data_IF_201143386724
#
_entry.id   IF_201143386724
#
_cell.length_a   1.000
_cell.length_b   1.000
_cell.length_c   1.000
_cell.angle_alpha   90.00
_cell.angle_beta   90.00
_cell.angle_gamma   90.00
#
_symmetry.space_group_name_H-M   'P 1'
#
loop_
_entity.id
_entity.type
_entity.pdbx_description
1 polymer ?
#
# COMPACT_ATOMS: atom_id res chain seq x y z
N UNK A 1 -18.08 43.84 -3.40
CA UNK A 1 -19.38 44.30 -2.62
C UNK A 1 -20.65 43.04 -3.21
N UNK A 2 -20.73 42.02 -2.81
CA UNK A 2 -22.23 41.50 -3.48
C UNK A 2 -22.94 41.26 -2.64
N UNK A 3 -23.66 41.96 -2.96
CA UNK A 3 -24.70 42.15 -1.98
C UNK A 3 -26.45 40.88 -2.23
N UNK A 4 -26.33 40.06 -0.97
CA UNK A 4 -27.45 38.65 -1.45
C UNK A 4 -28.82 39.64 -1.08
N UNK A 5 -29.44 38.96 -1.81
CA UNK A 5 -31.15 39.65 -1.83
C UNK A 5 -32.01 39.62 -0.39
N UNK A 6 -31.64 39.09 0.61
CA UNK A 6 -32.69 38.66 1.78
C UNK A 6 -31.98 39.27 2.47
N UNK A 7 -31.71 40.60 2.96
CA UNK A 7 -31.50 41.01 3.99
C UNK A 7 -30.88 40.40 5.41
N UNK A 8 -31.20 39.05 5.47
CA UNK A 8 -30.27 38.55 6.97
C UNK A 8 -29.07 38.82 7.45
N UNK A 9 -28.92 39.48 7.91
CA UNK A 9 -26.97 39.76 8.70
C UNK A 9 -27.24 38.62 10.34
N UNK A 10 -26.48 37.41 9.59
CA UNK A 10 -26.43 36.20 10.39
C UNK A 10 -25.39 36.34 10.81
N UNK A 11 -25.29 37.33 11.66
CA UNK A 11 -23.96 37.25 12.29
C UNK A 11 -23.46 35.74 13.08
N UNK A 12 -22.76 35.17 12.68
CA UNK A 12 -21.80 33.85 13.07
C UNK A 12 -21.58 34.26 14.66
N UNK A 13 -21.99 33.79 15.74
CA UNK A 13 -21.84 34.07 17.08
C UNK A 13 -20.53 33.57 17.51
N UNK A 14 -19.60 33.98 17.43
CA UNK A 14 -18.08 33.35 17.77
C UNK A 14 -17.89 32.77 18.95
N UNK A 15 -19.36 33.11 20.27
CA UNK A 15 -18.63 33.03 21.58
C UNK A 15 -19.09 31.88 22.09
N UNK A 16 -19.77 31.17 21.11
CA UNK A 16 -20.45 29.90 21.35
C UNK A 16 -19.50 28.25 20.96
N UNK A 17 -18.43 28.73 20.38
CA UNK A 17 -17.57 27.49 19.56
C UNK A 17 -16.89 27.55 20.92
N UNK A 18 -16.20 27.33 21.94
CA UNK A 18 -15.56 26.69 22.47
C UNK A 18 -15.89 25.65 24.07
N UNK A 19 -16.85 24.16 23.16
CA UNK A 19 -16.41 22.93 23.31
C UNK A 19 -15.68 22.78 22.33
N UNK A 20 -14.24 22.70 23.02
CA UNK A 20 -12.71 22.03 22.25
C UNK A 20 -13.33 20.49 22.06
N UNK A 21 -13.36 20.29 20.49
CA UNK A 21 -14.00 18.97 20.01
C UNK A 21 -12.81 17.71 20.25
N UNK A 22 -12.92 16.74 20.85
CA UNK A 22 -12.17 16.16 21.66
C UNK A 22 -11.25 15.01 20.69
N UNK A 23 -10.33 15.37 19.85
CA UNK A 23 -9.39 14.52 18.22
C UNK A 23 -8.80 13.89 19.58
N UNK A 24 -9.16 12.77 20.04
CA UNK A 24 -8.05 12.13 20.48
C UNK A 24 -7.02 11.36 19.81
N UNK A 25 -7.09 11.19 18.56
CA UNK A 25 -6.01 10.25 17.85
C UNK A 25 -5.38 11.30 16.96
N UNK A 26 -6.11 12.61 16.91
CA UNK A 26 -5.54 13.68 16.08
C UNK A 26 -4.34 14.01 17.39
N UNK A 27 -5.07 14.50 18.36
CA UNK A 27 -3.51 15.21 19.97
C UNK A 27 -2.33 14.23 20.22
N UNK A 28 -2.32 12.68 19.65
CA UNK A 28 -1.63 11.51 20.02
C UNK A 28 -0.13 12.15 19.20
N UNK A 29 -0.45 13.69 17.77
CA UNK A 29 0.42 13.70 17.07
C UNK A 29 0.95 15.44 17.21
N UNK A 30 0.23 15.61 18.09
CA UNK A 30 0.36 17.39 18.37
C UNK A 30 1.84 17.48 18.64
N UNK A 31 2.77 16.73 18.44
CA UNK A 31 4.42 17.07 18.42
C UNK A 31 4.92 17.46 17.20
N UNK A 32 4.32 16.60 16.02
CA UNK A 32 4.28 16.34 15.39
C UNK A 32 3.72 17.88 14.50
N UNK A 33 2.69 18.10 14.73
CA UNK A 33 1.52 19.43 14.12
C UNK A 33 2.64 20.43 14.83
N UNK A 34 3.10 21.03 15.57
CA UNK A 34 4.17 21.84 16.70
C UNK A 34 5.32 22.03 15.51
N UNK A 35 6.55 20.98 15.23
CA UNK A 35 7.35 21.05 14.65
C UNK A 35 7.46 21.60 12.93
N UNK A 36 5.89 21.49 12.52
CA UNK A 36 5.98 22.63 11.32
C UNK A 36 6.13 23.70 11.33
N UNK A 37 7.52 24.19 10.22
CA UNK A 37 7.57 25.74 10.32
C UNK A 37 7.11 26.04 9.04
N UNK A 38 5.98 25.73 8.55
CA UNK A 38 5.55 26.06 7.22
C UNK A 38 6.45 26.29 5.86
N UNK A 39 7.60 26.07 5.95
CA UNK A 39 8.24 26.81 5.29
C UNK A 39 7.90 25.89 3.75
N UNK A 40 7.37 25.04 3.76
CA UNK A 40 6.94 24.74 2.07
C UNK A 40 7.46 23.39 1.44
N UNK A 41 8.53 23.14 1.57
CA UNK A 41 9.69 21.89 1.26
C UNK A 41 8.72 20.80 0.45
N UNK A 42 7.95 20.44 1.25
CA UNK A 42 6.98 19.50 0.97
C UNK A 42 6.14 19.25 -0.41
N UNK A 43 6.18 21.04 -0.57
CA UNK A 43 5.32 21.01 -2.17
C UNK A 43 6.02 20.51 -3.19
N UNK A 44 7.11 21.06 -3.54
CA UNK A 44 8.10 19.86 -3.97
C UNK A 44 8.17 18.88 -4.43
N UNK A 45 8.17 18.02 -3.39
CA UNK A 45 8.05 16.45 -3.56
C UNK A 45 6.81 16.11 -3.48
N UNK A 46 5.68 16.67 -3.31
CA UNK A 46 3.92 15.72 -3.18
C UNK A 46 3.80 15.73 -4.15
N UNK A 47 3.22 14.26 -4.84
CA UNK A 47 2.52 14.01 -6.21
C UNK A 47 1.34 14.45 -6.54
N UNK A 48 0.73 14.60 -5.25
CA UNK A 48 -0.80 15.41 -5.32
C UNK A 48 -0.61 16.68 -5.48
N UNK A 49 0.28 17.39 -4.99
CA UNK A 49 0.53 18.88 -5.10
C UNK A 49 1.32 19.14 -7.09
N UNK A 50 2.17 18.33 -7.27
CA UNK A 50 2.51 18.31 -9.06
C UNK A 50 1.72 18.11 -9.32
N UNK A 51 0.59 17.57 -9.41
CA UNK A 51 -0.78 17.34 -10.27
C UNK A 51 -2.13 18.47 -10.26
N UNK A 52 -1.95 19.45 -8.78
CA UNK A 52 -3.42 19.87 -8.81
C UNK A 52 -2.78 21.32 -8.28
N UNK A 53 -1.81 21.46 -7.78
CA UNK A 53 -1.26 22.82 -7.23
C UNK A 53 -2.27 23.45 -6.36
N UNK A 54 -3.07 22.79 -5.89
CA UNK A 54 -3.70 23.08 -4.07
C UNK A 54 -2.94 23.02 -3.37
N UNK A 55 -3.13 24.06 -1.83
CA UNK A 55 -2.37 23.89 -0.91
C UNK A 55 -3.06 23.40 -0.22
N UNK A 56 -4.63 22.59 -0.53
CA UNK A 56 -4.97 22.27 0.78
C UNK A 56 -4.70 20.74 0.49
N UNK A 57 -4.14 20.37 -0.39
CA UNK A 57 -3.97 19.24 -1.04
C UNK A 57 -2.45 18.56 -0.39
N UNK A 58 -1.70 19.28 0.05
CA UNK A 58 -0.33 18.85 0.11
C UNK A 58 0.28 18.89 1.68
N UNK A 59 1.05 18.67 1.92
CA UNK A 59 1.40 18.40 3.72
C UNK A 59 1.37 19.01 4.22
N UNK A 60 1.94 20.46 4.34
CA UNK A 60 1.62 21.81 4.96
C UNK A 60 0.18 22.28 4.67
N UNK A 61 -0.60 22.47 4.19
CA UNK A 61 -2.08 22.37 4.06
C UNK A 61 -2.85 21.69 4.72
N UNK A 62 -2.42 20.45 4.87
CA UNK A 62 -2.98 19.23 6.18
C UNK A 62 -2.74 19.52 6.83
N UNK A 63 -1.68 19.41 7.55
CA UNK A 63 -1.26 20.25 8.84
C UNK A 63 -2.19 21.45 9.29
N UNK A 64 -1.65 22.62 8.92
CA UNK A 64 -2.58 23.45 8.90
C UNK A 64 -4.06 23.28 9.24
N UNK A 65 -4.79 22.67 8.31
CA UNK A 65 -6.14 21.81 8.69
C UNK A 65 -6.23 21.55 9.58
N UNK A 66 -5.75 20.65 10.04
CA UNK A 66 -5.25 19.10 11.08
C UNK A 66 -5.52 20.35 12.53
N UNK A 67 -4.72 20.99 12.31
CA UNK A 67 -4.68 22.03 13.69
C UNK A 67 -5.75 23.13 14.02
N UNK A 68 -5.86 23.38 12.98
CA UNK A 68 -7.43 24.52 12.67
C UNK A 68 -8.70 23.35 13.38
N UNK A 69 -8.65 21.86 13.37
CA UNK A 69 -9.77 21.12 14.28
C UNK A 69 -9.20 21.09 15.44
N UNK A 70 -7.50 20.91 15.40
CA UNK A 70 -7.80 21.02 17.38
C UNK A 70 -8.13 21.83 18.16
N UNK A 71 -7.69 23.42 17.83
CA UNK A 71 -8.51 24.41 18.31
C UNK A 71 -9.27 25.26 18.18
N UNK A 72 -10.64 23.96 17.47
CA UNK A 72 -11.70 24.82 17.13
C UNK A 72 -12.15 25.92 16.00
N UNK A 73 -11.57 26.37 15.18
CA UNK A 73 -10.98 27.11 13.90
C UNK A 73 -12.49 26.69 13.52
N UNK A 74 -11.88 25.04 13.10
CA UNK A 74 -12.59 24.61 11.69
C UNK A 74 -13.45 23.11 12.45
N UNK A 75 -14.32 22.76 11.61
CA UNK A 75 -14.87 21.51 12.12
C UNK A 75 -14.55 20.57 10.58
N UNK A 76 -15.26 19.21 11.13
CA UNK A 76 -15.18 17.89 9.48
C UNK A 76 -16.15 18.41 9.22
N UNK A 77 -15.66 18.84 7.76
CA UNK A 77 -16.55 19.05 6.57
C UNK A 77 -16.46 18.10 5.61
N UNK A 78 -17.26 17.95 4.32
CA UNK A 78 -17.11 16.57 3.36
C UNK A 78 -15.89 17.24 2.65
N UNK A 79 -15.42 19.03 2.30
CA UNK A 79 -14.96 19.14 1.57
C UNK A 79 -13.38 18.82 2.30
N UNK A 80 -12.99 19.35 3.69
CA UNK A 80 -11.87 18.33 4.71
C UNK A 80 -11.43 17.31 4.24
N UNK A 81 -12.79 16.23 4.67
CA UNK A 81 -12.87 14.90 4.49
C UNK A 81 -11.85 14.19 3.26
N UNK A 82 -12.30 15.32 2.46
CA UNK A 82 -11.54 14.91 0.74
C UNK A 82 -10.24 15.33 0.67
N UNK A 83 -9.91 16.59 1.31
CA UNK A 83 -8.51 17.06 1.38
C UNK A 83 -7.65 15.97 2.38
N UNK A 84 -8.35 15.59 3.35
CA UNK A 84 -7.92 14.25 4.04
C UNK A 84 -7.34 13.29 3.17
N UNK A 85 -8.71 12.80 2.23
CA UNK A 85 -8.74 11.58 1.45
C UNK A 85 -7.73 11.69 -0.54
N UNK A 86 -6.91 13.17 -0.03
CA UNK A 86 -6.15 13.27 -1.52
C UNK A 86 -4.60 12.75 -1.28
N UNK A 87 -4.64 12.33 0.05
CA UNK A 87 -2.78 11.98 0.51
C UNK A 87 -2.89 10.38 0.05
N UNK A 88 -1.99 9.93 -0.98
CA UNK A 88 -1.52 9.11 -0.67
C UNK A 88 -0.54 8.07 0.19
N UNK A 89 -0.52 8.80 1.22
CA UNK A 89 0.19 8.27 2.25
C UNK A 89 1.72 7.91 1.98
N UNK A 90 2.32 8.24 0.76
CA UNK A 90 3.48 8.00 0.32
C UNK A 90 4.73 8.16 1.44
N UNK A 91 4.78 8.86 1.94
CA UNK A 91 5.83 9.47 2.97
C UNK A 91 6.51 10.22 2.47
N UNK A 92 6.80 10.98 0.86
CA UNK A 92 7.95 11.98 0.53
C UNK A 92 7.96 12.89 1.27
N UNK A 93 6.96 13.82 1.46
CA UNK A 93 7.43 15.05 2.45
C UNK A 93 7.30 14.89 3.54
N UNK A 94 7.68 13.94 4.06
CA UNK A 94 8.34 13.48 5.54
C UNK A 94 9.53 13.35 5.47
N UNK A 95 9.90 12.67 4.59
CA UNK A 95 11.20 12.07 3.73
C UNK A 95 11.84 13.26 3.33
N UNK A 96 11.45 14.71 3.35
CA UNK A 96 12.26 15.44 2.42
C UNK A 96 11.44 16.64 3.81
N UNK A 97 11.79 16.49 4.72
CA UNK A 97 11.17 17.50 5.47
C UNK A 97 12.08 17.85 6.41
N UNK A 98 13.03 19.08 6.73
CA UNK A 98 14.03 19.46 7.70
C UNK A 98 13.55 19.34 8.95
N UNK A 99 12.35 19.63 9.46
CA UNK A 99 12.09 19.70 10.57
C UNK A 99 11.62 18.57 10.82
N UNK A 100 10.98 17.12 10.50
CA UNK A 100 11.13 15.69 10.72
C UNK A 100 9.55 15.72 10.89
N UNK A 101 8.87 16.14 10.56
CA UNK A 101 6.96 16.47 10.47
C UNK A 101 6.70 15.21 9.99
N UNK A 102 6.35 14.08 10.72
CA UNK A 102 5.05 13.14 9.95
C UNK A 102 4.04 13.68 9.59
N UNK A 103 3.56 14.31 8.97
CA UNK A 103 2.52 14.35 8.17
C UNK A 103 1.64 13.20 7.40
N UNK A 104 2.14 11.77 7.04
CA UNK A 104 1.24 10.94 6.63
C UNK A 104 0.60 10.12 8.11
N UNK A 105 1.51 10.45 9.48
CA UNK A 105 1.20 9.93 10.53
C UNK A 105 -0.42 10.83 11.02
N UNK A 106 -0.55 12.13 10.99
CA UNK A 106 -1.39 13.16 11.53
C UNK A 106 -2.75 13.44 10.39
N UNK A 107 -2.41 13.11 9.06
CA UNK A 107 -3.27 12.30 8.55
C UNK A 107 -4.08 11.33 8.58
N UNK A 108 -3.61 10.35 8.77
CA UNK A 108 -3.64 8.71 9.38
C UNK A 108 -4.73 8.85 10.66
N UNK A 109 -4.24 9.82 11.87
CA UNK A 109 -5.16 10.24 12.97
C UNK A 109 -6.47 10.97 12.51
N UNK A 110 -6.45 12.20 11.42
CA UNK A 110 -7.54 13.00 11.71
C UNK A 110 -8.87 12.08 10.77
N UNK A 111 -8.06 10.67 9.77
CA UNK A 111 -8.69 9.98 8.83
C UNK A 111 -9.38 9.40 10.26
N UNK A 112 -9.18 8.54 11.34
CA UNK A 112 -9.31 8.01 12.49
C UNK A 112 -10.86 9.16 13.23
N UNK A 113 -9.87 10.11 13.44
CA UNK A 113 -11.22 11.26 14.25
C UNK A 113 -11.95 11.38 13.40
N UNK A 114 -12.11 11.46 12.37
CA UNK A 114 -13.24 11.48 11.21
C UNK A 114 -13.91 10.37 11.16
N UNK A 115 -13.27 9.10 11.19
CA UNK A 115 -14.56 8.41 10.97
C UNK A 115 -15.13 7.82 12.75
N UNK A 116 -14.27 8.01 13.63
CA UNK A 116 -14.90 7.59 14.92
C UNK A 116 -16.45 9.03 15.26
N UNK A 117 -16.44 10.04 14.54
CA UNK A 117 -17.57 10.91 14.13
C UNK A 117 -18.39 10.77 13.08
N UNK A 118 -17.99 10.49 12.07
CA UNK A 118 -18.60 10.36 10.75
C UNK A 118 -19.15 8.95 10.50
N UNK A 119 -18.54 7.95 10.71
CA UNK A 119 -18.55 6.62 10.19
C UNK A 119 -17.88 6.46 8.92
N UNK A 120 -18.22 5.11 8.45
CA UNK A 120 -17.65 5.00 7.35
C UNK A 120 -18.76 4.71 6.34
N UNK A 121 -18.90 5.49 4.71
CA UNK A 121 -19.93 5.54 4.19
C UNK A 121 -19.92 3.94 3.55
N UNK A 122 -21.38 3.65 2.93
CA UNK A 122 -22.07 2.69 2.57
C UNK A 122 -21.46 3.07 1.11
N UNK A 123 -20.75 1.74 0.27
CA UNK A 123 -20.49 0.60 0.45
C UNK A 123 -19.59 -0.02 1.32
N UNK A 124 -18.61 0.74 1.40
CA UNK A 124 -17.14 0.66 1.81
C UNK A 124 -17.51 -0.11 3.40
N UNK A 125 -18.39 0.74 4.24
CA UNK A 125 -18.60 0.01 5.40
C UNK A 125 -18.78 -1.84 5.23
N UNK A 126 -19.69 -2.05 4.30
CA UNK A 126 -19.89 -3.57 4.33
C UNK A 126 -18.42 -3.79 4.24
N UNK A 127 -17.26 -4.13 3.04
CA UNK A 127 -16.02 -4.00 2.71
C UNK A 127 -15.25 -4.28 3.90
N UNK A 128 -14.98 -3.09 4.52
CA UNK A 128 -14.00 -3.28 5.82
C UNK A 128 -14.70 -3.40 7.38
N UNK A 129 -15.96 -3.47 7.32
CA UNK A 129 -16.18 -3.91 8.57
C UNK A 129 -17.00 -5.17 8.62
N UNK A 130 -17.12 -5.71 7.31
CA UNK A 130 -17.94 -7.27 7.36
C UNK A 130 -16.64 -8.74 6.41
N UNK A 131 -16.38 -8.19 4.95
CA UNK A 131 -15.92 -8.96 3.89
C UNK A 131 -14.26 -9.33 4.42
N UNK A 132 -13.03 -8.01 4.31
CA UNK A 132 -11.72 -8.04 4.84
C UNK A 132 -11.21 -8.71 6.04
N UNK A 133 -12.40 -8.20 7.36
CA UNK A 133 -12.02 -8.85 8.36
C UNK A 133 -12.55 -10.56 8.55
N UNK A 134 -12.83 -10.77 7.42
CA UNK A 134 -13.26 -12.61 7.43
C UNK A 134 -12.92 -13.11 6.35
N UNK A 135 -11.54 -13.60 6.20
CA UNK A 135 -11.17 -13.81 4.98
C UNK A 135 -11.75 -14.39 4.11
N UNK A 136 -12.59 -16.09 4.72
CA UNK A 136 -13.05 -17.05 3.83
C UNK A 136 -14.32 -16.33 3.22
N UNK A 137 -15.21 -15.18 3.92
CA UNK A 137 -16.16 -14.49 3.38
C UNK A 137 -16.07 -14.06 2.17
N UNK A 138 -14.67 -13.38 2.61
CA UNK A 138 -14.01 -12.23 1.21
C UNK A 138 -13.27 -13.11 0.10
N UNK A 139 -12.99 -14.47 0.55
CA UNK A 139 -12.62 -15.21 -0.61
C UNK A 139 -13.70 -15.52 -1.85
N UNK A 140 -15.15 -15.86 -0.86
CA UNK A 140 -16.06 -16.35 -1.57
C UNK A 140 -16.84 -15.28 -2.52
N UNK A 141 -16.96 -14.00 -1.90
CA UNK A 141 -17.25 -12.89 -2.48
C UNK A 141 -16.58 -12.50 -3.70
N UNK A 142 -14.32 -12.89 -3.54
CA UNK A 142 -14.16 -12.59 -4.78
C UNK A 142 -14.42 -13.87 -5.48
N UNK A 143 -14.25 -14.98 -5.73
CA UNK A 143 -14.78 -15.68 -5.84
C UNK A 143 -16.10 -16.02 -7.05
N UNK A 144 -16.64 -15.39 -5.97
CA UNK A 144 -18.50 -15.04 -7.19
C UNK A 144 -18.11 -14.17 -8.28
N UNK A 145 -17.31 -13.11 -7.45
CA UNK A 145 -17.24 -11.68 -8.68
C UNK A 145 -16.01 -12.48 -9.89
N UNK A 146 -15.37 -13.36 -9.80
CA UNK A 146 -14.56 -13.77 -10.68
C UNK A 146 -15.24 -14.68 -11.67
N UNK A 147 -16.63 -14.97 -11.56
CA UNK A 147 -17.37 -16.04 -12.63
C UNK A 147 -18.03 -14.75 -13.42
N UNK A 148 -18.40 -14.09 -12.92
CA UNK A 148 -18.78 -12.79 -13.53
C UNK A 148 -17.82 -11.82 -14.61
N UNK A 149 -16.56 -11.59 -13.95
CA UNK A 149 -15.75 -11.02 -14.80
C UNK A 149 -15.41 -10.92 -16.21
N UNK A 150 -15.97 -12.51 -16.86
CA UNK A 150 -16.24 -11.91 -18.56
C UNK A 150 -16.76 -11.31 -19.09
N UNK A 151 -17.70 -10.84 -17.86
CA UNK A 151 -18.95 -10.64 -18.93
C UNK A 151 -18.98 -9.03 -18.51
N UNK A 152 -18.24 -8.50 -17.28
CA UNK A 152 -18.62 -7.45 -17.05
C UNK A 152 -16.74 -6.67 -17.02
N UNK A 153 -15.80 -7.54 -17.86
CA UNK A 153 -14.33 -7.09 -17.33
C UNK A 153 -13.63 -7.25 -19.09
N UNK A 154 -14.67 -7.15 -20.26
CA UNK A 154 -13.79 -7.82 -21.59
C UNK A 154 -12.22 -7.77 -21.60
N UNK A 155 -11.82 -8.96 -21.97
CA UNK A 155 -10.06 -9.37 -22.43
C UNK A 155 -9.59 -7.44 -22.99
N UNK A 156 -8.59 -7.16 -22.49
CA UNK A 156 -7.96 -6.73 -23.90
C UNK A 156 -6.10 -6.79 -24.03
N UNK A 157 -5.91 -7.56 -23.49
CA UNK A 157 -4.23 -8.46 -23.93
C UNK A 157 -4.46 -9.06 -22.89
N UNK A 158 -4.08 -10.53 -23.26
CA UNK A 158 -3.74 -12.07 -22.06
C UNK A 158 -4.54 -11.76 -20.97
N UNK A 159 -4.18 -11.78 -19.98
CA UNK A 159 -4.66 -11.37 -18.66
C UNK A 159 -5.61 -10.57 -17.98
N UNK A 160 -5.35 -9.37 -18.69
CA UNK A 160 -5.69 -7.64 -18.56
C UNK A 160 -6.85 -7.64 -19.16
N UNK A 161 -7.87 -6.95 -18.06
CA UNK A 161 -9.17 -6.79 -18.05
C UNK A 161 -9.51 -4.96 -18.65
N UNK A 162 -10.22 -4.29 -19.29
CA UNK A 162 -10.87 -3.26 -18.63
C UNK A 162 -12.04 -3.18 -18.26
N UNK A 163 -11.96 -2.00 -17.91
CA UNK A 163 -13.33 -2.14 -16.67
C UNK A 163 -14.05 -1.15 -17.71
N UNK A 164 -15.23 -1.87 -17.45
CA UNK A 164 -16.59 -1.22 -19.07
C UNK A 164 -16.98 0.15 -18.14
N UNK A 165 -17.56 0.61 -18.98
CA UNK A 165 -18.25 2.01 -19.07
C UNK A 165 -19.65 2.22 -17.76
N UNK A 166 -20.21 0.74 -17.57
CA UNK A 166 -21.20 0.23 -17.24
C UNK A 166 -20.95 0.50 -15.28
N UNK A 167 -19.21 -0.14 -15.02
CA UNK A 167 -18.90 0.29 -13.85
C UNK A 167 -18.00 1.63 -14.11
N UNK A 168 -18.52 2.79 -14.91
CA UNK A 168 -17.63 3.67 -14.80
C UNK A 168 -17.31 4.51 -13.36
N UNK A 169 -18.32 4.09 -11.90
CA UNK A 169 -17.90 4.30 -11.01
C UNK A 169 -16.46 3.96 -10.01
N UNK A 170 -16.04 2.78 -10.61
CA UNK A 170 -14.75 2.25 -10.59
C UNK A 170 -13.56 2.60 -10.76
N UNK A 171 -13.75 3.34 -11.99
CA UNK A 171 -12.66 3.76 -13.23
C UNK A 171 -12.40 3.41 -14.08
N UNK A 172 -12.90 4.46 -15.15
CA UNK A 172 -13.30 4.68 -16.55
C UNK A 172 -11.59 4.42 -17.01
N UNK A 173 -11.74 3.19 -17.73
CA UNK A 173 -10.38 2.63 -19.02
C UNK A 173 -9.03 2.40 -18.38
N UNK A 174 -9.76 1.85 -17.06
CA UNK A 174 -8.57 1.13 -16.04
C UNK A 174 -8.37 -0.59 -16.23
N UNK A 175 -7.29 -0.09 -16.85
CA UNK A 175 -6.18 -1.79 -17.09
C UNK A 175 -6.13 -2.57 -15.77
N UNK A 176 -6.68 -3.98 -15.13
CA UNK A 176 -6.51 -4.51 -14.14
C UNK A 176 -6.10 -6.11 -14.71
N UNK A 177 -5.32 -6.78 -13.52
CA UNK A 177 -5.40 -8.03 -13.42
C UNK A 177 -6.62 -9.10 -13.74
N UNK A 178 -6.99 -10.05 -14.08
CA UNK A 178 -7.64 -10.41 -14.11
C UNK A 178 -7.90 -11.45 -12.44
N UNK A 179 -8.58 -12.02 -11.71
CA UNK A 179 -9.02 -12.65 -10.76
C UNK A 179 -8.31 -14.08 -11.34
N UNK A 180 -7.32 -14.46 -10.57
CA UNK A 180 -7.51 -16.46 -10.15
C UNK A 180 -7.89 -16.64 -10.67
N UNK A 181 -8.47 -17.97 -11.37
CA UNK A 181 -9.19 -19.02 -11.26
C UNK A 181 -9.44 -20.22 -9.90
N UNK A 182 -7.90 -20.17 -9.78
CA UNK A 182 -7.51 -20.66 -8.57
C UNK A 182 -6.63 -19.76 -7.27
N UNK A 183 -6.63 -19.69 -6.16
CA UNK A 183 -6.05 -18.87 -5.34
C UNK A 183 -4.85 -19.74 -4.81
N UNK A 184 -3.79 -18.54 -4.23
CA UNK A 184 -2.93 -19.47 -3.88
C UNK A 184 -3.20 -20.47 -2.69
N UNK A 185 -3.67 -20.16 -1.53
CA UNK A 185 -4.22 -20.68 -0.29
C UNK A 185 -4.73 -21.99 -0.72
N UNK A 186 -5.38 -22.15 -2.12
CA UNK A 186 -5.97 -23.10 -2.33
C UNK A 186 -5.16 -24.04 -3.52
N UNK A 187 -3.94 -23.78 -3.49
CA UNK A 187 -3.01 -24.37 -4.45
C UNK A 187 -1.83 -25.12 -3.75
N UNK A 188 -1.86 -24.03 -2.92
CA UNK A 188 -0.31 -24.56 -1.62
C UNK A 188 -0.92 -25.15 -0.48
N UNK A 189 -0.02 -26.26 -0.05
CA UNK A 189 -0.48 -26.33 1.33
C UNK A 189 0.21 -25.68 2.29
N UNK A 190 -1.04 -25.59 3.23
CA UNK A 190 -0.25 -25.12 4.77
C UNK A 190 1.34 -24.64 5.29
N UNK A 191 1.84 -26.22 5.04
CA UNK A 191 2.80 -26.08 5.54
C UNK A 191 3.68 -26.57 4.58
N UNK A 192 4.94 -25.95 3.75
CA UNK A 192 5.65 -25.90 2.11
C UNK A 192 7.05 -26.45 3.08
N UNK A 193 7.41 -27.80 3.03
CA UNK A 193 9.09 -27.69 3.27
C UNK A 193 10.05 -28.34 2.47
N UNK A 194 11.26 -27.58 2.69
CA UNK A 194 11.89 -28.13 1.30
C UNK A 194 12.09 -29.12 0.73
N UNK A 195 13.00 -29.53 -0.60
CA UNK A 195 13.10 -30.69 -0.97
C UNK A 195 13.46 -31.67 -0.52
N UNK A 196 13.73 -33.07 -0.49
CA UNK A 196 14.43 -34.17 -0.11
C UNK A 196 15.86 -33.79 -0.44
N UNK A 197 16.52 -34.29 0.83
CA UNK A 197 18.11 -33.46 0.69
C UNK A 197 18.68 -31.77 1.31
N UNK A 198 17.47 -31.46 0.79
CA UNK A 198 18.07 -30.01 1.42
C UNK A 198 17.98 -29.85 2.90
N UNK A 199 18.70 -29.26 3.69
CA UNK A 199 18.72 -29.09 5.15
C UNK A 199 17.59 -27.78 5.34
N UNK A 200 17.03 -27.44 6.12
CA UNK A 200 16.19 -26.93 6.66
C UNK A 200 17.05 -25.50 7.73
N UNK A 201 17.34 -24.91 6.94
CA UNK A 201 17.90 -23.78 7.97
C UNK A 201 17.02 -22.94 8.82
N UNK A 202 15.54 -22.72 8.53
CA UNK A 202 14.63 -21.68 9.56
C UNK A 202 13.52 -22.14 8.59
N UNK A 203 12.49 -21.64 9.73
CA UNK A 203 10.91 -21.56 9.49
C UNK A 203 10.48 -20.70 9.16
N UNK A 204 9.69 -19.97 8.40
CA UNK A 204 8.90 -19.04 8.02
C UNK A 204 7.61 -18.86 8.40
N UNK A 205 6.50 -17.37 8.70
CA UNK A 205 5.80 -17.92 8.39
C UNK A 205 5.49 -16.86 7.30
N UNK A 206 4.96 -17.19 6.20
CA UNK A 206 4.05 -16.29 5.06
C UNK A 206 3.21 -15.83 4.89
N UNK A 207 3.19 -14.51 5.22
CA UNK A 207 1.79 -13.14 5.30
C UNK A 207 1.46 -13.16 3.56
N UNK A 208 0.71 -13.65 3.34
CA UNK A 208 0.01 -13.76 1.80
C UNK A 208 -0.73 -12.61 1.63
N UNK A 209 -0.56 -11.60 1.22
CA UNK A 209 -1.25 -10.30 0.61
C UNK A 209 -2.85 -11.01 -0.15
N UNK A 210 -3.57 -9.98 -0.44
CA UNK A 210 -4.68 -10.17 -0.49
C UNK A 210 -4.36 -10.12 -2.23
N UNK A 211 -4.06 -9.08 -2.66
CA UNK A 211 -2.91 -9.55 -4.31
C UNK A 211 -2.28 -10.77 -4.70
N UNK A 212 -1.36 -11.15 -4.15
CA UNK A 212 -0.82 -12.62 -4.29
C UNK A 212 -1.93 -13.22 -4.44
N UNK A 213 -2.57 -13.51 -3.30
CA UNK A 213 -3.64 -14.33 -2.86
C UNK A 213 -4.40 -15.01 -4.30
N UNK A 214 -5.33 -13.71 -4.40
CA UNK A 214 -6.22 -13.52 -5.31
C UNK A 214 -5.88 -13.46 -7.00
N UNK A 215 -5.15 -12.74 -7.27
CA UNK A 215 -4.60 -11.86 -8.49
C UNK A 215 -3.52 -12.46 -9.50
N UNK A 216 -2.37 -12.94 -8.03
CA UNK A 216 -1.25 -13.58 -8.75
C UNK A 216 -0.74 -14.47 -8.06
N UNK A 217 -1.32 -15.69 -7.90
CA UNK A 217 -1.00 -17.36 -6.74
C UNK A 217 0.15 -18.17 -7.19
N UNK A 218 0.78 -17.37 -8.71
CA UNK A 218 1.34 -17.90 -9.65
C UNK A 218 3.05 -16.93 -9.21
N UNK A 219 3.01 -15.84 -8.92
CA UNK A 219 3.95 -15.47 -7.77
C UNK A 219 4.48 -15.82 -6.28
N UNK A 220 3.40 -16.04 -5.48
CA UNK A 220 3.23 -16.47 -3.98
C UNK A 220 3.72 -18.21 -4.18
N UNK A 221 3.04 -19.26 -5.04
CA UNK A 221 3.87 -20.48 -5.51
C UNK A 221 5.45 -20.79 -5.50
N UNK A 222 5.69 -19.43 -6.45
CA UNK A 222 7.32 -19.21 -7.19
C UNK A 222 8.24 -18.71 -5.83
N UNK A 223 7.67 -18.11 -4.97
CA UNK A 223 8.09 -17.21 -3.72
C UNK A 223 8.68 -18.47 -2.73
N UNK A 224 7.27 -19.30 -2.58
CA UNK A 224 7.41 -20.69 -1.72
C UNK A 224 8.85 -21.92 -2.15
N UNK A 225 8.61 -21.74 -3.14
CA UNK A 225 9.51 -23.10 -4.21
C UNK A 225 11.08 -22.07 -4.31
N UNK A 226 11.50 -21.31 -4.30
CA UNK A 226 12.07 -20.57 -4.17
C UNK A 226 12.95 -20.54 -2.87
N UNK A 227 12.10 -20.61 -1.80
CA UNK A 227 12.47 -20.02 -0.82
C UNK A 227 12.58 -21.87 -0.04
N UNK A 228 11.77 -22.32 -0.56
CA UNK A 228 12.06 -24.05 0.26
C UNK A 228 13.80 -24.93 -0.77
N UNK A 229 13.62 -24.45 -1.93
CA UNK A 229 15.13 -24.41 -2.83
C UNK A 229 16.34 -24.41 -1.57
N UNK A 230 16.09 -23.14 -1.03
CA UNK A 230 17.05 -22.30 -0.33
C UNK A 230 17.44 -22.66 1.09
N UNK A 231 16.59 -23.52 1.82
CA UNK A 231 16.38 -24.37 2.51
C UNK A 231 15.37 -23.58 3.57
N UNK A 232 14.29 -22.85 3.29
CA UNK A 232 13.73 -22.23 4.08
C UNK A 232 12.37 -23.02 4.17
N UNK A 233 11.76 -23.49 5.36
CA UNK A 233 10.31 -23.95 5.65
C UNK A 233 9.26 -22.99 5.73
N UNK A 234 8.38 -23.03 5.02
CA UNK A 234 7.49 -21.50 4.99
C UNK A 234 5.92 -22.12 5.13
N UNK A 235 5.24 -21.63 6.35
CA UNK A 235 4.19 -21.89 6.56
C UNK A 235 3.31 -20.92 6.38
N UNK A 236 1.75 -21.13 6.03
CA UNK A 236 1.44 -20.17 5.44
C UNK A 236 -0.29 -20.55 6.22
N UNK A 237 0.15 -19.21 7.43
CA UNK A 237 -1.28 -19.97 8.86
C UNK A 237 -2.20 -19.24 8.17
N UNK A 238 -3.31 -20.42 8.55
CA UNK A 238 -4.62 -20.39 7.65
C UNK A 238 -5.93 -19.08 8.67
N UNK A 239 -5.47 -18.65 9.59
CA UNK A 239 -5.67 -17.52 10.44
C UNK A 239 -5.24 -16.28 10.25
N UNK A 240 -4.59 -16.23 9.27
CA UNK A 240 -4.56 -15.15 8.93
C UNK A 240 -5.30 -14.03 7.83
N UNK A 241 -5.51 -12.58 8.06
CA UNK A 241 -6.20 -12.11 7.14
C UNK A 241 -6.08 -11.21 6.42
N UNK A 242 -6.52 -10.11 6.17
CA UNK A 242 -6.03 -8.81 5.20
C UNK A 242 -4.98 -7.93 6.48
N UNK A 243 -4.04 -7.61 6.04
CA UNK A 243 -3.31 -6.18 7.06
C UNK A 243 -3.80 -5.07 7.18
N UNK A 244 -4.64 -4.99 6.72
CA UNK A 244 -5.75 -4.01 7.32
C UNK A 244 -5.47 -2.33 6.96
N UNK A 245 -4.82 -2.21 5.58
CA UNK A 245 -4.29 -0.87 5.53
C UNK A 245 -5.28 -0.08 5.09
N UNK A 246 -6.07 -0.92 3.70
CA UNK A 246 -7.43 -0.28 3.27
C UNK A 246 -8.33 0.55 4.87
N UNK A 247 -8.41 -0.05 5.75
CA UNK A 247 -9.13 -0.10 6.63
C UNK A 247 -8.87 0.87 7.94
N UNK A 248 -7.56 0.76 8.67
CA UNK A 248 -7.01 1.69 9.19
C UNK A 248 -6.02 3.02 8.83
N UNK A 249 -5.35 3.10 7.66
CA UNK A 249 -4.87 3.71 7.08
C UNK A 249 -5.52 4.34 6.08
N UNK A 250 -6.36 3.63 5.07
CA UNK A 250 -7.35 4.43 4.34
C UNK A 250 -8.35 5.11 4.84
N UNK A 251 -9.28 4.40 5.54
CA UNK A 251 -10.14 5.05 6.18
C UNK A 251 -10.49 5.22 7.60
N UNK A 252 -9.20 4.91 8.29
CA UNK A 252 -9.54 5.30 9.60
C UNK A 252 -10.23 4.56 10.54
N UNK A 253 -10.65 3.37 10.36
CA UNK A 253 -11.52 2.26 10.81
C UNK A 253 -10.37 1.68 11.93
N UNK A 254 -9.92 2.49 13.04
CA UNK A 254 -9.04 1.81 14.16
C UNK A 254 -9.41 0.66 14.83
N UNK A 255 -10.95 0.73 15.00
CA UNK A 255 -12.11 -0.69 15.99
C UNK A 255 -11.58 -1.58 15.08
N UNK A 256 -11.85 -1.35 13.73
CA UNK A 256 -11.79 -2.89 12.74
C UNK A 256 -10.54 -3.14 12.85
N UNK A 257 -9.77 -2.03 12.70
CA UNK A 257 -8.31 -2.33 12.52
C UNK A 257 -7.68 -3.00 13.77
N UNK A 258 -7.59 -2.71 14.84
CA UNK A 258 -7.29 -3.57 16.01
C UNK A 258 -7.55 -4.84 15.85
N UNK A 259 -9.09 -5.44 15.32
CA UNK A 259 -9.61 -7.19 15.46
C UNK A 259 -9.08 -7.75 14.50
N UNK A 260 -8.50 -6.71 13.16
CA UNK A 260 -7.63 -7.30 12.41
C UNK A 260 -6.27 -7.61 12.48
N UNK A 261 -5.56 -7.14 13.52
CA UNK A 261 -4.40 -6.45 13.80
C UNK A 261 -4.23 -8.05 15.12
N UNK A 262 -5.01 -7.76 16.29
CA UNK A 262 -4.89 -9.45 16.82
C UNK A 262 -5.29 -10.19 16.36
N UNK A 263 -6.29 -10.38 14.72
CA UNK A 263 -6.03 -12.10 14.44
C UNK A 263 -5.22 -12.38 13.80
N UNK A 264 -4.32 -11.29 12.94
CA UNK A 264 -2.72 -11.37 12.46
C UNK A 264 -2.03 -11.88 13.51
N UNK A 265 -1.64 -11.23 14.66
CA UNK A 265 -0.54 -11.92 16.04
C UNK A 265 -0.63 -12.95 16.13
N UNK A 266 -1.99 -13.17 16.45
CA UNK A 266 -2.70 -14.97 16.80
C UNK A 266 -2.10 -15.64 15.80
N UNK A 267 -2.58 -15.37 14.51
CA UNK A 267 -2.07 -16.39 13.63
C UNK A 267 -0.74 -16.54 13.10
N UNK A 268 0.31 -15.47 13.87
CA UNK A 268 1.72 -15.49 13.41
C UNK A 268 2.39 -16.31 14.89
N UNK A 269 1.52 -16.63 15.92
CA UNK A 269 2.79 -16.87 17.09
C UNK A 269 3.69 -17.82 17.18
N UNK A 270 4.16 -18.14 17.68
CA UNK A 270 5.36 -19.15 17.99
C UNK A 270 6.14 -19.07 16.36
N UNK A 271 6.05 -18.37 15.70
CA UNK A 271 7.04 -17.59 14.33
C UNK A 271 7.87 -16.96 14.60
N UNK A 272 9.58 -16.99 14.43
CA UNK A 272 10.26 -16.36 14.36
C UNK A 272 9.84 -15.05 13.21
N UNK A 273 10.12 -15.38 11.72
CA UNK A 273 10.02 -14.50 11.11
C UNK A 273 8.66 -14.58 10.38
N UNK A 274 8.46 -13.25 9.44
CA UNK A 274 6.85 -13.30 9.13
C UNK A 274 7.68 -12.45 7.64
N UNK A 275 7.43 -13.19 6.81
CA UNK A 275 7.73 -12.53 5.05
C UNK A 275 6.32 -11.94 4.38
N UNK A 276 6.56 -11.03 3.56
CA UNK A 276 5.75 -10.76 2.90
C UNK A 276 6.48 -10.41 1.35
N UNK A 277 5.39 -10.57 0.48
CA UNK A 277 6.33 -10.02 -0.75
C UNK A 277 5.39 -9.14 -1.31
N UNK A 278 4.76 -7.90 -0.29
CA UNK A 278 4.11 -6.53 -0.31
C UNK A 278 4.51 -5.77 0.24
N UNK A 279 5.31 -5.10 0.15
CA UNK A 279 5.52 -3.37 0.89
C UNK A 279 4.82 -2.73 1.47
N UNK A 280 3.61 -2.44 1.50
CA UNK A 280 2.17 -1.97 2.17
C UNK A 280 1.96 -2.85 2.61
N UNK A 281 1.95 -4.67 2.83
CA UNK A 281 1.51 -4.89 3.94
C UNK A 281 2.16 -5.25 4.72
N UNK A 282 3.84 -5.28 4.38
CA UNK A 282 5.03 -4.97 5.92
C UNK A 282 4.83 -3.78 6.39
N UNK A 283 4.60 -2.61 6.01
CA UNK A 283 4.47 -1.21 6.40
C UNK A 283 3.43 -1.40 7.01
N UNK A 284 1.99 -1.58 6.84
CA UNK A 284 0.70 -1.47 7.83
C UNK A 284 0.65 -2.21 8.70
N UNK A 285 1.31 -3.89 9.07
CA UNK A 285 1.42 -4.51 9.91
C UNK A 285 2.36 -4.05 10.82
N UNK A 286 3.32 -3.49 10.78
CA UNK A 286 4.86 -2.51 11.73
C UNK A 286 3.68 -1.57 11.75
N UNK A 287 2.47 -0.65 11.10
CA UNK A 287 2.26 0.57 12.15
C UNK A 287 1.02 0.03 12.94
N UNK A 288 1.01 -1.08 13.35
CA UNK A 288 0.18 -1.80 14.58
C UNK A 288 0.83 -0.86 15.64
N UNK A 289 1.87 -1.08 16.38
CA UNK A 289 2.15 -0.36 17.04
C UNK A 289 1.73 1.01 17.34
N UNK A 290 2.20 1.73 16.36
CA UNK A 290 2.01 3.15 15.84
C UNK A 290 0.10 3.81 16.08
N UNK A 291 -0.52 2.77 15.63
CA UNK A 291 -1.98 3.32 15.38
C UNK A 291 -3.20 2.42 16.02
N UNK A 292 -2.82 1.03 16.64
CA UNK A 292 -4.09 0.25 17.16
C UNK A 292 -3.55 0.13 18.23
N UNK A 293 -1.99 0.39 19.08
CA UNK A 293 -2.33 0.11 20.26
C UNK A 293 -2.68 0.53 21.13
N UNK A 294 -3.72 0.70 21.81
CA UNK A 294 -4.87 0.95 22.50
C UNK A 294 -4.39 0.87 24.46
N UNK A 295 -3.40 -0.61 24.51
CA UNK A 295 -3.12 -0.82 25.70
C UNK A 295 -1.95 -1.14 25.64
N UNK A 296 -1.48 -1.44 27.03
CA UNK A 296 0.10 -1.43 27.07
C UNK A 296 0.26 -3.34 27.02
N UNK A 297 -0.81 -3.91 26.97
CA UNK A 297 -0.61 -5.50 26.25
C UNK A 297 -0.42 -5.34 24.79
N UNK A 298 -1.50 -5.09 24.21
CA UNK A 298 -1.29 -4.39 22.70
C UNK A 298 0.20 -3.80 22.13
N UNK A 299 0.37 -2.69 22.79
CA UNK A 299 1.78 -2.14 22.66
C UNK A 299 2.75 -3.73 22.33
N UNK A 300 2.58 -4.11 23.56
CA UNK A 300 4.04 -4.97 23.76
C UNK A 300 3.82 -6.29 22.35
N UNK A 301 2.45 -6.52 22.28
CA UNK A 301 2.02 -7.94 21.79
C UNK A 301 2.32 -7.51 19.44
N UNK A 302 2.12 -6.57 19.63
CA UNK A 302 2.26 -5.65 18.27
C UNK A 302 3.61 -5.43 18.28
N UNK A 303 4.29 -4.71 19.16
CA UNK A 303 5.93 -4.94 18.71
C UNK A 303 6.50 -5.75 18.64
N UNK A 304 6.15 -6.82 19.27
CA UNK A 304 7.10 -8.39 19.28
C UNK A 304 6.83 -9.08 17.56
N UNK A 305 5.39 -8.49 16.88
CA UNK A 305 5.16 -9.13 16.04
C UNK A 305 5.42 -8.10 15.06
N UNK A 306 5.48 -6.95 15.03
CA UNK A 306 6.36 -5.64 14.19
C UNK A 306 7.53 -6.25 13.64
N UNK A 307 8.73 -6.39 14.78
CA UNK A 307 10.00 -6.80 14.98
C UNK A 307 10.36 -8.25 13.87
N UNK A 308 9.05 -8.82 13.84
CA UNK A 308 9.43 -10.49 13.06
C UNK A 308 9.19 -10.01 11.68
N UNK A 309 8.71 -9.49 11.25
CA UNK A 309 8.23 -8.72 9.71
C UNK A 309 9.50 -8.27 9.10
N UNK A 310 9.39 -8.87 7.69
CA UNK A 310 10.58 -8.85 6.61
C UNK A 310 9.50 -8.63 5.31
N UNK A 311 9.73 -8.22 5.02
CA UNK A 311 10.34 -7.43 3.43
C UNK A 311 10.53 -8.92 2.78
N UNK A 312 10.03 -9.35 1.44
CA UNK A 312 11.06 -10.68 1.22
C UNK A 312 12.67 -10.03 0.40
N UNK A 313 12.70 -9.18 0.40
CA UNK A 313 14.17 -9.02 -0.26
C UNK A 313 14.87 -8.58 0.43
N UNK A 314 14.40 -7.91 1.77
CA UNK A 314 15.19 -7.95 2.68
C UNK A 314 15.57 -9.16 3.43
N UNK A 315 14.77 -10.17 3.50
CA UNK A 315 14.74 -11.52 4.36
C UNK A 315 15.97 -12.44 3.30
N UNK A 316 16.13 -12.31 2.05
CA UNK A 316 16.62 -12.59 1.12
C UNK A 316 18.13 -12.58 1.45
N UNK A 317 18.43 -11.42 1.64
CA UNK A 317 19.57 -10.58 1.50
C UNK A 317 20.65 -10.18 2.86
N UNK A 318 19.90 -9.94 4.20
CA UNK A 318 20.13 -9.68 5.18
C UNK A 318 19.92 -10.91 6.55
N UNK A 319 18.67 -11.61 6.11
CA UNK A 319 18.70 -12.82 6.76
C UNK A 319 19.53 -14.28 6.92
N UNK A 320 18.61 -14.30 5.60
CA UNK A 320 19.62 -15.67 4.61
C UNK A 320 20.67 -15.72 4.27
N UNK A 321 21.03 -14.29 3.79
CA UNK A 321 22.34 -13.52 3.05
C UNK A 321 22.88 -14.76 2.06
N UNK A 322 21.75 -14.65 1.13
CA UNK A 322 22.05 -15.96 0.11
C UNK A 322 23.42 -15.04 -1.23
N UNK A 323 23.85 -15.93 -1.38
CA UNK A 323 25.38 -15.49 -2.22
C UNK A 323 24.78 -14.86 -3.52
N UNK A 324 25.74 -14.25 -4.42
CA UNK A 324 25.10 -13.96 -5.74
C UNK A 324 24.67 -15.39 -6.50
N UNK A 325 25.21 -16.07 -6.10
CA UNK A 325 25.23 -17.28 -7.47
C UNK A 325 23.53 -17.70 -6.89
N UNK A 326 23.21 -17.53 -5.68
CA UNK A 326 21.87 -18.14 -5.73
C UNK A 326 20.66 -17.69 -6.82
N UNK A 327 20.78 -16.23 -6.99
CA UNK A 327 20.10 -15.31 -7.63
C UNK A 327 20.40 -16.06 -9.62
N UNK A 328 19.58 -16.57 -9.97
CA UNK A 328 19.05 -16.66 -10.92
C UNK A 328 18.12 -16.34 -11.91
N UNK A 329 17.99 -15.81 -13.36
CA UNK A 329 17.49 -15.26 -14.12
C UNK A 329 16.56 -16.47 -14.85
N UNK A 330 15.50 -16.46 -14.69
CA UNK A 330 14.28 -17.40 -15.71
C UNK A 330 15.02 -17.08 -17.11
N UNK A 331 14.68 -17.98 -17.91
CA UNK A 331 15.06 -18.52 -19.22
C UNK A 331 14.68 -16.73 -20.24
N UNK A 332 12.73 -16.81 -19.51
CA UNK A 332 12.20 -15.67 -20.09
C UNK A 332 12.30 -14.34 -19.81
N UNK A 333 13.40 -14.16 -19.46
CA UNK A 333 14.05 -13.13 -18.97
C UNK A 333 15.59 -12.32 -19.23
N UNK A 334 16.42 -13.52 -20.26
CA UNK A 334 17.27 -13.59 -20.54
C UNK A 334 18.00 -12.17 -21.42
N UNK A 335 19.04 -11.58 -21.18
CA UNK A 335 18.86 -10.62 -21.98
C UNK A 335 17.77 -9.43 -22.53
N UNK A 336 17.39 -9.04 -21.06
CA UNK A 336 16.41 -8.38 -21.41
C UNK A 336 16.96 -7.06 -20.46
N UNK A 337 16.67 -5.59 -21.26
CA UNK A 337 16.48 -4.69 -20.26
C UNK A 337 15.55 -4.45 -18.93
N UNK A 338 16.25 -4.65 -17.80
CA UNK A 338 15.35 -4.62 -16.53
C UNK A 338 15.85 -2.93 -15.93
N UNK A 339 14.36 -2.34 -15.17
CA UNK A 339 14.92 -1.09 -14.68
C UNK A 339 13.42 -1.80 -13.34
N UNK A 340 14.03 -1.02 -12.38
CA UNK A 340 13.75 -0.96 -10.89
C UNK A 340 12.70 0.24 -10.85
N UNK A 341 11.32 -0.09 -10.09
CA UNK A 341 10.74 1.07 -9.24
C UNK A 341 10.40 0.62 -8.17
N UNK A 342 10.71 1.21 -6.95
CA UNK A 342 10.95 1.65 -5.77
C UNK A 342 9.53 1.82 -5.40
N UNK A 343 8.96 1.04 -4.40
CA UNK A 343 7.65 0.78 -3.83
C UNK A 343 7.73 2.14 -2.84
N UNK A 344 7.15 3.28 -2.42
CA UNK A 344 6.87 3.96 -1.21
C UNK A 344 6.95 3.49 -0.19
N UNK A 345 6.19 2.20 0.00
CA UNK A 345 6.41 1.78 1.35
C UNK A 345 7.64 0.93 2.12
N UNK A 346 8.38 0.39 0.64
CA UNK A 346 9.32 -0.23 1.03
C UNK A 346 10.59 0.89 0.97
N UNK A 347 10.99 1.38 0.19
CA UNK A 347 12.04 2.70 0.63
C UNK A 347 11.76 3.97 1.89
N UNK A 348 10.30 4.19 2.29
CA UNK A 348 10.41 5.27 3.06
C UNK A 348 10.10 5.12 4.15
N UNK A 349 9.32 3.59 4.24
CA UNK A 349 8.12 3.16 5.29
C UNK A 349 9.34 2.11 6.02
N UNK A 350 10.14 0.92 5.03
CA UNK A 350 10.95 0.00 5.78
C UNK A 350 12.03 -0.02 5.60
N UNK A 351 12.82 1.20 5.09
CA UNK A 351 14.19 1.18 5.02
C UNK A 351 14.48 0.44 4.01
N UNK A 352 14.25 -0.34 3.31
CA UNK A 352 14.44 -1.23 2.46
C UNK A 352 14.78 -0.71 0.95
N UNK A 353 16.09 -0.77 0.74
CA UNK A 353 16.22 0.23 -0.65
C UNK A 353 17.35 -0.59 -1.26
N UNK A 354 18.72 -1.12 -0.66
CA UNK A 354 19.99 -1.47 -1.62
C UNK A 354 19.51 -2.99 -1.41
N UNK A 355 18.39 -3.75 -1.10
CA UNK A 355 18.17 -5.28 -1.31
C UNK A 355 17.81 -5.56 -2.46
N UNK A 356 16.71 -4.97 -3.04
CA UNK A 356 16.16 -5.10 -4.23
C UNK A 356 17.37 -5.09 -5.62
N UNK A 357 18.32 -3.98 -5.46
CA UNK A 357 19.06 -3.72 -5.98
C UNK A 357 20.30 -4.38 -5.89
N UNK A 358 21.01 -4.83 -5.01
CA UNK A 358 21.45 -5.95 -4.77
C UNK A 358 21.31 -7.18 -5.59
N UNK A 359 20.16 -7.49 -5.26
CA UNK A 359 19.08 -8.91 -6.00
C UNK A 359 19.66 -8.55 -7.53
N UNK A 360 19.17 -7.28 -7.87
CA UNK A 360 18.68 -7.04 -9.41
C UNK A 360 20.48 -7.03 -10.24
N UNK A 361 21.48 -6.68 -9.54
CA UNK A 361 22.98 -6.57 -9.72
C UNK A 361 23.67 -7.88 -9.96
N UNK A 362 22.94 -8.88 -9.22
CA UNK A 362 23.52 -10.09 -9.14
C UNK A 362 23.27 -10.86 -10.13
N UNK A 363 22.11 -10.78 -10.88
CA UNK A 363 21.47 -11.48 -11.89
C UNK A 363 22.29 -11.07 -12.99
N UNK A 364 23.09 -11.62 -13.68
CA UNK A 364 24.45 -11.72 -14.65
C UNK A 364 23.67 -11.90 -16.13
N UNK A 365 22.33 -12.48 -16.38
CA UNK A 365 22.27 -12.40 -17.51
C UNK A 365 20.65 -11.60 -18.00
N UNK A 366 20.53 -10.38 -17.20
CA UNK A 366 20.26 -8.88 -17.34
C UNK A 366 20.64 -7.74 -17.61
N UNK A 367 20.75 -7.11 -18.31
CA UNK A 367 20.55 -5.90 -18.41
C UNK A 367 20.15 -5.13 -17.12
N UNK A 368 20.71 -4.69 -16.24
CA UNK A 368 19.80 -3.64 -15.33
C UNK A 368 20.40 -2.11 -15.32
N UNK A 369 19.16 -1.53 -15.62
CA UNK A 369 19.47 0.20 -15.94
C UNK A 369 18.32 0.82 -14.74
N UNK A 370 18.80 1.33 -13.77
CA UNK A 370 18.06 2.09 -12.86
C UNK A 370 17.25 3.52 -13.19
N UNK A 371 16.43 3.21 -12.79
CA UNK A 371 15.50 4.23 -12.91
C UNK A 371 15.45 6.00 -12.46
N UNK A 372 15.36 6.80 -13.66
CA UNK A 372 15.51 8.04 -12.62
C UNK A 372 13.94 8.56 -12.12
N UNK A 373 14.34 8.63 -10.76
CA UNK A 373 12.96 8.50 -9.43
C UNK A 373 12.46 7.70 -9.87
N UNK A 374 13.06 6.80 -9.39
CA UNK A 374 12.52 5.17 -9.41
C UNK A 374 11.87 5.49 -8.05
N UNK A 375 12.07 6.05 -6.77
CA UNK A 375 11.16 5.93 -5.48
C UNK A 375 9.62 6.73 -5.73
N UNK A 376 9.46 7.39 -6.90
CA UNK A 376 8.81 8.40 -7.21
C UNK A 376 6.72 7.60 -7.09
N UNK A 377 6.20 7.93 -6.46
CA UNK A 377 4.52 7.36 -6.38
C UNK A 377 4.33 7.00 -7.49
N UNK A 378 3.81 5.62 -8.15
CA UNK A 378 3.05 4.67 -8.69
C UNK A 378 1.27 5.30 -8.99
N UNK A 379 1.39 5.96 -8.03
CA UNK A 379 0.01 6.77 -7.98
C UNK A 379 -1.42 5.94 -7.48
N UNK A 380 -1.13 4.38 -7.02
CA UNK A 380 -1.95 3.29 -6.63
C UNK A 380 -2.38 3.87 -5.40
N UNK A 381 -2.26 3.65 -4.42
CA UNK A 381 -1.99 4.25 -2.62
C UNK A 381 -3.49 3.63 -2.46
N UNK A 382 -3.76 2.20 -2.40
CA UNK A 382 -5.01 1.52 -2.08
C UNK A 382 -6.11 2.57 -2.92
N UNK A 383 -7.31 2.37 -1.43
CA UNK A 383 -8.54 3.09 -2.53
C UNK A 383 -8.58 4.88 -2.71
N UNK A 384 -7.32 5.22 -2.58
CA UNK A 384 -7.40 6.68 -3.64
C UNK A 384 -7.02 6.55 -4.90
N UNK A 385 -6.73 5.14 -5.65
CA UNK A 385 -7.04 5.25 -6.78
C UNK A 385 -8.31 4.97 -7.31
N UNK A 386 -9.51 4.72 -6.56
CA UNK A 386 -10.34 3.93 -6.54
C UNK A 386 -11.94 5.59 -6.54
N UNK A 387 -10.91 6.33 -5.56
CA UNK A 387 -11.84 7.58 -5.47
C UNK A 387 -11.07 9.00 -6.00
N UNK A 388 -10.11 8.52 -6.36
CA UNK A 388 -9.51 9.90 -7.38
C UNK A 388 -8.72 9.27 -8.63
N UNK A 389 -9.01 8.41 -9.56
CA UNK A 389 -9.01 8.12 -10.46
C UNK A 389 -8.04 8.81 -11.74
N UNK A 390 -8.89 9.47 -11.64
CA UNK A 390 -8.33 10.89 -13.06
C UNK A 390 -6.84 11.39 -11.82
N UNK A 391 -7.03 11.58 -10.90
CA UNK A 391 -5.31 12.85 -10.45
C UNK A 391 -3.97 10.90 -9.87
N UNK A 392 -4.99 9.64 -9.67
CA UNK A 392 -4.00 8.40 -9.88
C UNK A 392 -3.01 8.57 -11.32
N UNK A 393 -3.69 8.55 -12.10
CA UNK A 393 -3.40 8.63 -13.52
C UNK A 393 -2.52 9.28 -13.53
N UNK A 394 -2.67 10.47 -13.45
CA UNK A 394 -2.07 12.34 -13.83
C UNK A 394 -0.80 11.81 -13.14
N UNK A 395 -0.48 11.16 -12.09
CA UNK A 395 0.73 10.71 -10.99
C UNK A 395 1.47 9.91 -11.49
N UNK A 396 0.64 8.38 -12.63
CA UNK A 396 1.37 7.52 -12.40
C UNK A 396 1.87 7.87 -13.93
N UNK A 397 1.28 8.81 -14.86
CA UNK A 397 1.49 9.44 -16.49
C UNK A 397 2.98 9.84 -16.01
N UNK A 398 3.50 10.64 -14.76
CA UNK A 398 4.54 11.30 -14.49
C UNK A 398 5.68 9.75 -14.50
N UNK A 399 5.38 8.76 -14.06
CA UNK A 399 6.04 7.27 -14.07
C UNK A 399 6.16 6.68 -14.92
N UNK A 400 5.26 7.03 -16.06
CA UNK A 400 5.62 6.32 -17.20
C UNK A 400 6.98 6.51 -17.46
N UNK A 401 6.77 8.36 -17.81
CA UNK A 401 7.88 9.02 -18.05
C UNK A 401 9.56 8.75 -17.84
N UNK A 402 9.57 8.64 -16.58
CA UNK A 402 10.30 7.64 -16.18
C UNK A 402 10.75 6.54 -16.69
N UNK A 403 9.53 5.81 -17.25
CA UNK A 403 9.72 3.80 -17.34
C UNK A 403 10.32 4.08 -18.67
N UNK A 404 9.75 4.78 -19.68
CA UNK A 404 10.34 5.33 -21.07
C UNK A 404 11.77 5.40 -20.75
N UNK A 405 12.13 6.77 -20.34
CA UNK A 405 13.31 6.88 -20.22
C UNK A 405 14.67 6.55 -19.91
N UNK A 406 14.17 4.69 -19.67
CA UNK A 406 15.13 4.11 -19.47
C UNK A 406 15.63 3.02 -20.32
N UNK A 407 15.06 2.55 -21.50
CA UNK A 407 14.50 1.89 -22.66
C UNK A 407 14.44 0.46 -22.22
N UNK A 408 13.63 -0.29 -20.86
CA UNK A 408 13.86 -1.04 -20.84
C UNK A 408 12.62 -1.83 -21.05
N UNK A 409 12.95 -2.99 -21.52
CA UNK A 409 11.64 -4.37 -22.02
C UNK A 409 10.83 -4.44 -20.45
N UNK A 410 11.90 -4.43 -19.48
CA UNK A 410 11.03 -4.77 -18.22
C UNK A 410 10.84 -4.18 -16.87
N UNK A 411 9.34 -3.42 -16.03
CA UNK A 411 9.60 -3.05 -15.07
C UNK A 411 9.17 -3.87 -13.77
N UNK A 412 10.16 -4.16 -12.84
CA UNK A 412 10.35 -4.61 -11.70
C UNK A 412 10.05 -4.17 -10.42
N UNK A 413 8.84 -4.64 -9.71
CA UNK A 413 8.81 -4.11 -8.26
C UNK A 413 8.44 -4.89 -7.35
N UNK A 414 8.88 -4.22 -5.89
CA UNK A 414 8.48 -5.18 -4.92
C UNK A 414 7.30 -4.63 -3.79
N UNK A 415 5.87 -4.48 -4.67
CA UNK A 415 4.71 -4.74 -4.24
C UNK A 415 4.14 -4.48 -4.79
N UNK A 416 2.67 -5.59 -4.89
CA UNK A 416 2.22 -6.38 -5.80
C UNK A 416 0.97 -5.11 -6.30
N UNK A 417 0.57 -4.39 -5.25
CA UNK A 417 -0.34 -2.95 -5.47
C UNK A 417 0.14 -2.25 -6.47
N UNK A 418 1.77 -1.98 -6.11
CA UNK A 418 2.19 -1.06 -7.56
C UNK A 418 2.13 -1.84 -9.07
N UNK A 419 2.43 -3.38 -8.81
CA UNK A 419 2.62 -3.70 -9.73
C UNK A 419 1.16 -3.42 -10.77
N UNK A 420 -0.12 -3.88 -10.00
CA UNK A 420 -1.41 -3.62 -10.75
C UNK A 420 -1.26 -2.09 -11.35
N UNK A 421 -0.55 -0.93 -10.43
CA UNK A 421 -1.11 0.49 -10.82
C UNK A 421 -0.07 0.83 -12.33
N UNK A 422 0.86 -0.05 -12.03
CA UNK A 422 2.47 -0.10 -13.63
C UNK A 422 1.80 -0.92 -14.27
N UNK A 423 1.22 -1.91 -14.23
CA UNK A 423 0.62 -2.41 -15.67
C UNK A 423 -0.97 -1.58 -16.08
N UNK A 424 -2.00 -1.14 -15.48
CA UNK A 424 -2.87 0.12 -15.72
C UNK A 424 -2.16 0.64 -16.64
N UNK A 425 -0.70 1.76 -15.82
CA UNK A 425 0.10 2.55 -16.89
C UNK A 425 0.47 2.64 -17.83
N UNK A 426 0.97 1.11 -18.08
CA UNK A 426 1.58 0.58 -19.25
C UNK A 426 0.79 0.36 -20.23
N UNK A 427 -0.46 0.06 -19.82
CA UNK A 427 -1.83 -0.64 -20.68
C UNK A 427 -2.22 0.62 -21.37
N UNK A 428 -2.28 1.43 -20.54
CA UNK A 428 -3.16 3.18 -21.36
C UNK A 428 -2.07 3.64 -22.40
N UNK A 429 -0.83 4.02 -21.66
CA UNK A 429 0.15 4.45 -22.59
C UNK A 429 0.62 3.80 -23.55
N UNK A 430 0.06 2.58 -24.20
CA UNK A 430 0.36 1.78 -25.20
C UNK A 430 1.70 1.71 -24.57
N UNK A 431 2.44 1.49 -24.09
CA UNK A 431 4.21 1.17 -23.65
C UNK A 431 3.97 -0.46 -23.64
N UNK A 432 5.41 -0.88 -24.60
CA UNK A 432 5.58 -2.36 -24.71
C UNK A 432 5.95 -3.31 -23.36
N UNK A 433 6.35 -2.04 -22.15
CA UNK A 433 6.99 -2.49 -21.26
C UNK A 433 6.45 -3.63 -20.60
N UNK A 434 6.95 -4.54 -20.33
CA UNK A 434 6.38 -5.92 -19.07
C UNK A 434 6.61 -5.35 -17.86
N UNK A 435 5.66 -5.51 -16.58
CA UNK A 435 5.42 -5.25 -15.20
C UNK A 435 5.50 -6.32 -15.00
N UNK A 436 6.66 -6.95 -14.32
CA UNK A 436 6.92 -8.15 -12.94
C UNK A 436 7.32 -7.34 -11.89
N UNK A 437 6.93 -8.36 -10.56
CA UNK A 437 7.16 -8.59 -9.29
C UNK A 437 9.07 -9.39 -9.31
N UNK A 438 9.72 -8.68 -8.37
CA UNK A 438 11.02 -8.97 -8.02
C UNK A 438 11.56 -10.19 -7.99
N UNK A 439 10.60 -11.05 -7.32
CA UNK A 439 10.82 -12.37 -7.29
C UNK A 439 10.08 -13.28 -8.26
N UNK A 440 9.44 -12.76 -9.64
CA UNK A 440 8.89 -13.64 -11.10
C UNK A 440 10.36 -13.50 -11.83
N UNK A 441 11.43 -12.93 -11.55
CA UNK A 441 12.46 -13.03 -12.18
C UNK A 441 13.45 -14.15 -11.85
N UNK A 442 13.32 -14.67 -10.85
CA UNK A 442 14.34 -15.77 -9.84
C UNK A 442 13.78 -17.18 -9.79
N UNK A 443 14.73 -18.12 -10.30
CA UNK A 443 14.61 -19.41 -11.02
C UNK A 443 14.59 -20.32 -9.72
#
# INVERSE_FOLDING_TARGET
>A
MIRDPEGQKGGVNFKNMKTKANYTEIEKFQADLDTCTKCGFCMSACPVYHEEKIESAVARGKIILVRSLLNGSLTITDKMEEQLNRCTLCSTCAQNCPAGTNVPAVVTAARADKTQRRGVPFPYNVIYRWLLPRRRLFGYAVRFASWFQGIFLPKTEGTIRHLSMFLAALGRGRHIPQIAPKFLRQSMPVVNKPPTGVKVKCTVGYFTGCMTDFVFPDLGIKIIHFLNKNGVEVIMPQGQGCCGAPVFLGAGDFATGRKMADANVKAFEGLDYIITDCATCASAMKDYVKFLADTPARKQAYTDFAGKIKDITEFLVDVLKLPPSAYRVVPEFKGKTVTWHEPCHLGRYLGVKEQPRQILKALKDINYVEMPDADRCCGMAGTFSIYFYDLSKKIADRKAKSIKSTGADVVVTDCPGCQIQLIDTTARNNMPQQVRHIMELLE
#
